data_IF_915024780228
#
_entry.id   IF_915024780228
#
_cell.length_a   1.000
_cell.length_b   1.000
_cell.length_c   1.000
_cell.angle_alpha   90.00
_cell.angle_beta   90.00
_cell.angle_gamma   90.00
#
_symmetry.space_group_name_H-M   'P 1'
#
loop_
_entity.id
_entity.type
_entity.pdbx_description
1 polymer ?
#
# COMPACT_ATOMS: atom_id res chain seq x y z
N UNK A 1 19.23 -12.53 -9.72
CA UNK A 1 18.72 -11.50 -9.50
C UNK A 1 18.13 -11.06 -8.04
N UNK A 2 18.80 -10.04 -7.49
CA UNK A 2 18.67 -10.06 -5.76
C UNK A 2 17.02 -9.16 -6.02
N UNK A 3 16.02 -9.61 -5.25
CA UNK A 3 14.63 -9.01 -5.40
C UNK A 3 14.90 -8.23 -3.72
N UNK A 4 14.43 -6.95 -3.97
CA UNK A 4 14.56 -6.12 -3.18
C UNK A 4 13.02 -5.76 -2.20
N UNK A 5 12.59 -6.70 -0.91
CA UNK A 5 11.60 -5.90 -0.87
C UNK A 5 11.78 -4.44 -0.28
N UNK A 6 10.69 -3.95 -0.45
CA UNK A 6 10.01 -3.10 0.09
C UNK A 6 9.07 -2.75 1.90
N UNK A 7 9.67 -2.40 2.27
CA UNK A 7 9.25 -1.60 3.60
C UNK A 7 7.89 -0.58 3.66
N UNK A 8 6.78 -0.70 4.53
CA UNK A 8 6.04 -0.14 4.60
C UNK A 8 6.51 1.82 3.95
N UNK A 9 7.56 2.05 4.42
CA UNK A 9 8.26 3.55 3.94
C UNK A 9 8.11 3.48 2.28
N UNK A 10 8.89 2.44 1.78
CA UNK A 10 9.52 1.78 0.44
C UNK A 10 7.67 1.87 -0.29
N UNK A 11 6.97 1.05 0.20
CA UNK A 11 5.88 1.30 -0.32
C UNK A 11 4.83 2.40 -0.49
N UNK A 12 5.25 2.97 0.73
CA UNK A 12 4.51 4.30 0.61
C UNK A 12 5.17 5.73 -0.35
N UNK A 13 6.64 5.12 -0.82
CA UNK A 13 7.13 6.02 -1.49
C UNK A 13 7.29 5.96 -2.96
N UNK A 14 6.88 3.99 -3.07
CA UNK A 14 6.73 3.96 -4.46
C UNK A 14 5.10 3.79 -5.38
N UNK A 15 4.18 4.62 -4.54
CA UNK A 15 2.96 4.45 -5.10
C UNK A 15 2.80 5.93 -5.54
N UNK A 16 2.09 6.21 -6.63
CA UNK A 16 2.12 7.35 -8.02
C UNK A 16 1.77 8.65 -6.75
N UNK A 17 0.62 8.29 -6.13
CA UNK A 17 0.44 9.33 -4.79
C UNK A 17 1.25 8.80 -3.72
N UNK A 18 2.70 9.60 -3.51
CA UNK A 18 3.29 8.81 -2.24
C UNK A 18 2.61 8.79 -0.44
N UNK A 19 2.72 7.77 0.17
CA UNK A 19 2.56 8.68 1.11
C UNK A 19 3.26 8.09 2.42
N UNK A 20 3.05 8.80 4.00
CA UNK A 20 4.20 8.16 4.31
C UNK A 20 3.93 6.81 5.39
N UNK A 21 4.82 6.36 5.83
CA UNK A 21 4.84 4.85 6.53
C UNK A 21 3.81 4.64 7.11
N UNK A 22 3.54 5.75 8.26
CA UNK A 22 1.90 5.48 9.26
C UNK A 22 0.86 5.33 8.55
N UNK A 23 0.55 6.07 6.89
CA UNK A 23 -0.75 5.70 6.32
C UNK A 23 -1.09 4.11 6.12
N UNK A 24 -0.01 3.69 5.63
CA UNK A 24 0.24 1.90 5.39
C UNK A 24 -0.12 1.25 6.65
N UNK A 25 0.56 1.39 7.70
CA UNK A 25 0.25 1.15 9.02
C UNK A 25 -1.16 1.35 8.93
N UNK A 26 -1.79 2.12 9.25
CA UNK A 26 -3.02 2.53 9.37
C UNK A 26 -3.86 1.83 8.30
N UNK A 27 -3.67 1.78 7.25
CA UNK A 27 -4.51 0.86 6.41
C UNK A 27 -4.15 -0.51 6.25
N UNK A 28 -3.15 -1.43 7.29
CA UNK A 28 -3.09 -2.63 8.13
C UNK A 28 -3.62 -2.73 8.57
N UNK A 29 -4.15 -1.81 10.27
CA UNK A 29 -5.23 -2.15 10.91
C UNK A 29 -6.50 -1.68 10.40
N UNK A 30 -7.08 -0.96 9.64
CA UNK A 30 -8.14 -0.61 9.07
C UNK A 30 -8.49 -1.92 8.47
N UNK A 31 -7.75 -2.46 7.60
CA UNK A 31 -8.09 -3.12 6.61
C UNK A 31 -7.34 -4.89 6.35
N UNK A 32 -7.97 -5.79 7.97
CA UNK A 32 -7.64 -7.10 8.11
C UNK A 32 -7.78 -7.60 7.23
N UNK A 33 -7.33 -8.88 7.05
CA UNK A 33 -7.71 -10.04 6.07
C UNK A 33 -9.02 -10.17 5.77
N UNK A 34 -9.53 -10.73 6.86
CA UNK A 34 -11.17 -10.67 6.71
C UNK A 34 -12.29 -9.66 6.83
N UNK A 35 -11.29 -8.31 6.19
CA UNK A 35 -12.16 -7.46 6.10
C UNK A 35 -13.14 -7.30 4.23
N UNK A 36 -14.09 -6.48 3.97
CA UNK A 36 -14.44 -6.33 2.84
C UNK A 36 -13.52 -5.58 1.78
N UNK A 37 -12.31 -4.92 2.30
CA UNK A 37 -11.30 -4.87 1.20
C UNK A 37 -10.17 -4.70 1.73
N UNK A 38 -9.46 -6.22 1.95
CA UNK A 38 -8.69 -6.48 3.01
C UNK A 38 -7.12 -6.07 2.38
N UNK A 39 -6.60 -4.96 2.95
CA UNK A 39 -5.14 -4.53 2.39
C UNK A 39 -4.00 -6.11 2.01
N UNK A 40 -3.44 -5.91 0.63
CA UNK A 40 -2.56 -6.95 0.36
C UNK A 40 -1.49 -7.38 1.32
N UNK A 41 -0.86 -8.30 2.10
CA UNK A 41 -0.24 -8.80 2.80
C UNK A 41 1.23 -8.75 2.61
N UNK A 42 1.90 -8.48 3.46
CA UNK A 42 3.08 -8.18 3.24
C UNK A 42 4.17 -10.24 2.35
N UNK A 43 4.89 -10.04 1.51
CA UNK A 43 5.45 -11.21 1.10
C UNK A 43 6.62 -11.76 2.33
N UNK A 44 7.21 -11.11 2.79
CA UNK A 44 7.84 -11.43 3.87
C UNK A 44 7.61 -10.34 5.31
N UNK A 45 8.71 -10.66 6.11
CA UNK A 45 8.17 -9.98 7.80
C UNK A 45 9.98 -9.94 7.69
N UNK A 46 10.43 -9.10 7.64
CA UNK A 46 12.02 -8.74 7.84
C UNK A 46 12.57 -8.48 9.43
N UNK A 47 13.32 -9.27 10.06
CA UNK A 47 13.45 -9.21 11.27
C UNK A 47 12.55 -9.88 12.28
N UNK A 48 12.79 -9.73 13.73
CA UNK A 48 12.45 -10.45 14.93
C UNK A 48 11.08 -9.64 15.63
N UNK A 49 10.55 -10.04 16.21
CA UNK A 49 9.22 -9.33 16.90
C UNK A 49 9.61 -7.77 17.34
N UNK A 50 8.68 -7.10 16.70
CA UNK A 50 8.07 -6.74 15.73
C UNK A 50 8.40 -6.69 14.15
N UNK A 51 8.79 -8.35 13.53
CA UNK A 51 9.11 -8.15 12.36
C UNK A 51 8.53 -6.97 11.24
N UNK A 52 9.58 -6.52 10.26
CA UNK A 52 9.22 -5.90 9.30
C UNK A 52 8.99 -5.92 8.42
N UNK A 53 7.37 -5.53 8.12
CA UNK A 53 6.60 -6.16 6.75
C UNK A 53 7.42 -5.74 5.26
N UNK A 54 7.72 -6.72 4.61
CA UNK A 54 8.70 -6.21 3.25
C UNK A 54 7.40 -6.96 2.18
N UNK A 55 7.29 -5.83 1.32
CA UNK A 55 6.34 -6.19 0.04
C UNK A 55 7.55 -5.88 -1.17
N UNK A 56 6.87 -7.14 -2.33
CA UNK A 56 7.72 -6.98 -3.68
C UNK A 56 7.49 -5.74 -4.35
N UNK A 57 8.63 -5.46 -4.96
CA UNK A 57 8.28 -4.21 -5.82
C UNK A 57 7.39 -4.02 -6.56
N UNK A 58 6.58 -5.62 -7.41
CA UNK A 58 5.46 -5.86 -8.54
C UNK A 58 4.12 -6.12 -7.26
N UNK A 59 3.61 -5.64 -6.17
CA UNK A 59 2.73 -5.44 -5.07
C UNK A 59 2.32 -4.09 -5.38
N UNK A 60 3.02 -3.36 -5.79
CA UNK A 60 3.19 -1.76 -6.03
C UNK A 60 1.72 -1.32 -6.64
N UNK A 61 1.77 -1.90 -7.89
CA UNK A 61 0.53 -1.65 -8.78
C UNK A 61 -0.87 -2.17 -7.74
N UNK A 62 -0.32 -3.51 -7.05
CA UNK A 62 -1.50 -4.08 -6.72
C UNK A 62 -2.41 -3.18 -5.35
N UNK A 63 -1.23 -2.89 -5.01
CA UNK A 63 -1.57 -1.72 -3.70
C UNK A 63 -1.88 -0.22 -4.20
N UNK A 64 -1.78 -0.17 -5.44
CA UNK A 64 -2.75 1.08 -6.30
C UNK A 64 -4.11 0.87 -6.69
N UNK A 65 -4.38 -0.26 -6.78
CA UNK A 65 -5.69 -0.79 -7.23
C UNK A 65 -6.53 -0.56 -6.15
N UNK A 66 -6.18 -1.27 -5.05
CA UNK A 66 -6.58 -1.66 -3.64
C UNK A 66 -7.09 -0.27 -3.19
N UNK A 67 -5.80 0.97 -3.05
CA UNK A 67 -5.81 2.22 -3.02
C UNK A 67 -7.23 3.40 -3.53
N UNK A 68 -6.97 3.01 -4.97
CA UNK A 68 -8.24 3.30 -5.85
C UNK A 68 -9.26 2.66 -5.55
N UNK A 69 -9.61 1.36 -5.07
CA UNK A 69 -10.99 1.35 -4.53
C UNK A 69 -11.57 1.57 -3.06
N UNK A 70 -10.77 2.29 -2.24
CA UNK A 70 -11.20 2.43 -0.81
C UNK A 70 -12.24 3.21 -0.70
N UNK A 71 -13.55 2.86 0.05
CA UNK A 71 -14.48 3.45 0.49
C UNK A 71 -14.05 4.78 0.83
N UNK A 72 -14.32 6.46 0.80
CA UNK A 72 -13.83 7.46 1.51
C UNK A 72 -12.82 7.72 0.77
N UNK A 73 -12.20 7.70 -0.53
CA UNK A 73 -11.68 8.34 -1.57
C UNK A 73 -12.13 9.00 -3.00
N UNK A 74 -13.07 8.97 -2.46
CA UNK A 74 -14.31 9.61 -3.60
C UNK A 74 -14.75 10.76 -3.18
N UNK A 75 -13.57 11.63 -3.31
CA UNK A 75 -14.01 12.99 -2.51
C UNK A 75 -12.70 14.12 -3.40
N UNK A 76 -12.85 13.93 -4.67
CA UNK A 76 -12.37 14.83 -5.49
C UNK A 76 -12.84 14.43 -6.95
N UNK A 77 -13.56 14.12 -8.19
CA UNK A 77 -13.20 14.05 -9.80
C UNK A 77 -12.14 14.61 -10.12
N UNK A 78 -11.56 14.06 -10.97
CA UNK A 78 -10.46 14.46 -11.37
C UNK A 78 -10.99 16.08 -12.44
N UNK A 79 -11.08 17.05 -11.98
CA UNK A 79 -11.17 17.77 -13.33
C UNK A 79 -10.23 17.85 -14.48
N UNK A 80 -10.94 17.34 -15.51
CA UNK A 80 -10.29 17.58 -17.00
C UNK A 80 -9.04 18.72 -17.34
N UNK A 81 -8.60 17.72 -17.64
CA UNK A 81 -7.66 18.69 -18.19
C UNK A 81 -7.84 18.62 -20.02
N UNK A 82 -8.76 19.16 -20.84
CA UNK A 82 -8.57 19.65 -22.08
C UNK A 82 -6.99 20.11 -22.24
N UNK A 83 -6.46 19.89 -23.47
CA UNK A 83 -5.00 20.85 -24.06
C UNK A 83 -5.73 22.31 -24.62
#
# INVERSE_FOLDING_TARGET
MSVRHLDMAGIGRALVSPVSRHAVSKWRERYPAGSAHPFPEPDVVIGDEPGVPGWLPDRVPEIETWRAGLPGRIGRPRKDQPE
#
